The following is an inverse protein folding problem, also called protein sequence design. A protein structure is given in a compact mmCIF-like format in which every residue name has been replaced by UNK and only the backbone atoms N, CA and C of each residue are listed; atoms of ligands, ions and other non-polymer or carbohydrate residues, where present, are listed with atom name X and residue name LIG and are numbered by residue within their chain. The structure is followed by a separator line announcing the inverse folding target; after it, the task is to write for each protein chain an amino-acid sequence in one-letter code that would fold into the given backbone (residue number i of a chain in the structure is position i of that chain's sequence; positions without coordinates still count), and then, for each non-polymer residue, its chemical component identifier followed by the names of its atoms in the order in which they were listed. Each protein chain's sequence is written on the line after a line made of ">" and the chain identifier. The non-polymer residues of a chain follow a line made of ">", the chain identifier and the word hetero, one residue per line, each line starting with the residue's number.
data_IF_781087784350
#
_entry.id   IF_781087784350
#
_cell.length_a   1.000
_cell.length_b   1.000
_cell.length_c   1.000
_cell.angle_alpha   90.00
_cell.angle_beta   90.00
_cell.angle_gamma   90.00
#
_symmetry.space_group_name_H-M   'P 1'
#
loop_
_entity.id
_entity.type
_entity.pdbx_description
1 polymer ?
#
# COMPACT_ATOMS: atom_id res chain seq x y z
N UNK A 1 2.76 17.49 -3.67
CA UNK A 1 2.43 16.24 -4.10
C UNK A 1 2.76 15.06 -4.14
N UNK A 2 4.08 14.98 -3.88
CA UNK A 2 4.43 13.50 -4.13
C UNK A 2 4.08 13.06 -2.62
N UNK A 3 4.40 13.95 -1.52
CA UNK A 3 4.77 13.54 -0.28
C UNK A 3 2.94 13.44 0.24
N UNK A 4 2.06 13.91 -0.32
CA UNK A 4 0.68 14.35 -0.26
C UNK A 4 0.03 12.44 -0.81
N UNK A 5 0.59 12.41 -1.79
CA UNK A 5 0.22 10.92 -2.29
C UNK A 5 0.39 9.91 -1.58
N UNK A 6 2.20 10.38 -1.26
CA UNK A 6 2.43 9.07 -0.21
C UNK A 6 1.87 8.78 1.09
N UNK A 7 1.04 10.09 1.79
CA UNK A 7 0.14 10.16 3.04
C UNK A 7 -1.12 9.96 2.86
N UNK A 8 -1.63 9.78 1.71
CA UNK A 8 -3.00 9.69 1.53
C UNK A 8 -2.88 7.92 0.94
N UNK A 9 -1.66 7.17 0.34
CA UNK A 9 -1.99 6.19 0.13
C UNK A 9 -1.36 5.07 1.64
N UNK A 10 -0.43 6.23 2.24
CA UNK A 10 -0.34 4.94 3.59
C UNK A 10 -1.49 5.35 4.61
N UNK A 11 -2.43 6.20 4.40
CA UNK A 11 -3.70 6.37 5.23
C UNK A 11 -5.02 5.24 4.65
N UNK A 12 -4.56 4.95 3.45
CA UNK A 12 -5.55 3.85 3.26
C UNK A 12 -5.00 2.48 3.50
N UNK A 13 -3.69 2.11 3.40
CA UNK A 13 -2.72 0.87 3.88
C UNK A 13 -3.08 1.08 5.46
N UNK A 14 -2.89 2.00 6.23
CA UNK A 14 -3.63 2.00 7.60
C UNK A 14 -4.64 1.77 8.11
N UNK A 15 -5.53 2.15 6.94
CA UNK A 15 -7.47 1.65 7.21
C UNK A 15 -7.81 0.39 7.06
N UNK A 16 -6.61 -0.91 6.48
CA UNK A 16 -6.56 -1.72 5.76
C UNK A 16 -6.19 -2.21 7.07
N UNK A 17 -5.04 -1.94 7.01
CA UNK A 17 -4.22 -2.63 8.43
C UNK A 17 -3.81 -4.49 7.90
N UNK A 18 -2.85 -4.69 6.52
CA UNK A 18 -2.75 -5.83 6.41
C UNK A 18 -2.43 -6.45 7.10
N UNK A 19 -1.50 -6.35 8.15
CA UNK A 19 -0.57 -6.84 9.54
C UNK A 19 -1.71 -7.22 10.46
N UNK A 20 -2.96 -6.95 10.85
CA UNK A 20 -3.70 -7.13 11.72
C UNK A 20 -3.42 -6.74 12.94
N UNK A 21 -3.00 -7.62 13.96
CA UNK A 21 -2.73 -7.11 15.25
C UNK A 21 -1.12 -7.54 15.28
N UNK A 22 -0.23 -7.51 14.50
CA UNK A 22 0.99 -8.11 14.64
C UNK A 22 1.18 -6.76 13.93
N UNK A 23 0.69 -5.37 13.63
CA UNK A 23 0.89 -3.96 13.15
C UNK A 23 1.48 -3.57 14.90
N UNK A 24 1.07 -3.46 15.58
CA UNK A 24 1.03 -2.76 17.07
C UNK A 24 2.88 -3.29 17.73
N UNK A 25 3.26 -4.65 17.14
CA UNK A 25 4.32 -4.88 17.36
C UNK A 25 5.39 -4.46 16.66
N UNK A 26 5.20 -4.10 15.32
CA UNK A 26 6.27 -4.01 14.33
C UNK A 26 6.86 -2.24 14.51
N UNK A 27 8.17 -2.42 14.86
CA UNK A 27 8.09 -1.35 15.53
C UNK A 27 8.81 -0.19 14.77
N UNK A 28 8.97 -0.58 13.35
CA UNK A 28 9.63 0.29 12.74
C UNK A 28 8.10 0.79 11.32
N UNK A 29 7.00 0.32 11.49
CA UNK A 29 6.07 0.35 10.36
C UNK A 29 5.70 1.93 10.05
N UNK A 30 5.74 2.85 10.48
CA UNK A 30 5.87 3.90 10.46
C UNK A 30 4.17 4.42 9.71
N UNK A 31 3.58 4.10 10.01
CA UNK A 31 2.04 3.60 9.77
C UNK A 31 1.80 3.40 8.30
N UNK A 32 2.67 2.63 7.37
CA UNK A 32 3.08 2.09 6.36
C UNK A 32 3.28 3.05 5.27
N UNK A 33 4.37 4.24 5.87
CA UNK A 33 4.45 5.19 4.71
C UNK A 33 5.54 4.51 4.09
N UNK A 34 6.68 3.71 4.33
CA UNK A 34 7.69 3.34 3.61
C UNK A 34 7.04 2.36 1.99
N UNK A 35 6.04 1.56 2.58
CA UNK A 35 5.18 0.65 1.81
C UNK A 35 4.77 1.73 0.75
N UNK A 36 3.89 2.84 1.13
CA UNK A 36 3.13 3.88 0.61
C UNK A 36 4.37 4.24 -0.60
N UNK A 37 5.48 5.08 -0.22
CA UNK A 37 6.89 5.77 -1.06
C UNK A 37 6.84 4.31 -2.16
N UNK A 38 7.41 3.22 -1.85
CA UNK A 38 7.50 1.93 -2.81
C UNK A 38 6.42 1.88 -3.61
N UNK A 39 5.32 1.65 -3.23
CA UNK A 39 3.90 1.28 -4.39
C UNK A 39 4.08 2.51 -4.93
N UNK A 40 4.10 3.59 -4.74
CA UNK A 40 4.00 4.73 -5.76
C UNK A 40 5.23 4.65 -6.52
N UNK A 41 6.75 4.44 -5.96
CA UNK A 41 7.50 4.05 -6.80
C UNK A 41 7.69 3.38 -7.92
N UNK A 42 7.31 1.86 -7.68
CA UNK A 42 6.54 0.81 -8.36
C UNK A 42 5.96 0.87 -9.14
N UNK A 43 4.69 1.85 -9.32
CA UNK A 43 3.98 1.98 -10.34
C UNK A 43 4.30 4.00 -11.11
N UNK A 44 5.45 4.13 -10.53
CA UNK A 44 5.92 5.41 -11.36
C UNK A 44 7.17 4.48 -12.58
N UNK A 45 7.86 3.68 -12.26
CA UNK A 45 8.66 3.33 -12.63
C UNK A 45 8.77 1.89 -13.53
N UNK A 46 6.76 0.95 -13.85
CA UNK A 46 6.41 -0.03 -14.05
C UNK A 46 4.77 0.52 -14.59
N UNK A 47 4.77 -0.73 -15.25
CA UNK A 47 3.60 -0.56 -15.77
C UNK A 47 2.57 -1.72 -15.22
N UNK A 48 2.90 -2.06 -14.36
CA UNK A 48 1.80 -3.32 -13.62
C UNK A 48 0.81 -2.49 -12.83
N UNK A 49 -0.15 -3.43 -12.73
CA UNK A 49 -1.25 -3.10 -12.47
C UNK A 49 -1.60 -2.59 -10.89
N UNK A 50 -2.20 -1.44 -10.39
CA UNK A 50 -1.95 -0.82 -8.75
C UNK A 50 -2.35 -2.05 -7.96
N UNK A 51 -2.98 -3.38 -8.10
CA UNK A 51 -3.33 -4.61 -7.13
C UNK A 51 -1.46 -5.63 -7.33
N UNK A 52 -1.45 -5.33 -8.44
CA UNK A 52 0.20 -6.15 -8.26
C UNK A 52 1.23 -5.26 -7.60
N UNK A 53 1.05 -3.95 -7.62
CA UNK A 53 2.11 -3.31 -7.05
C UNK A 53 1.83 -3.60 -5.32
N UNK A 54 0.74 -3.48 -4.94
CA UNK A 54 0.33 -3.31 -3.47
C UNK A 54 0.74 -4.38 -2.88
N UNK A 55 0.60 -5.91 -3.85
CA UNK A 55 0.66 -7.03 -2.98
C UNK A 55 1.91 -7.52 -2.93
N UNK A 56 2.80 -6.79 -4.15
CA UNK A 56 4.41 -7.14 -4.34
C UNK A 56 4.64 -6.49 -2.71
N UNK A 57 4.39 -5.28 -2.63
CA UNK A 57 5.37 -4.67 -1.94
C UNK A 57 4.80 -4.59 -0.62
N UNK A 58 3.72 -5.41 0.31
CA UNK A 58 3.14 -5.46 1.08
C UNK A 58 3.81 -6.81 1.46
N UNK A 59 3.59 -7.90 0.58
CA UNK A 59 4.19 -9.36 0.69
C UNK A 59 5.92 -9.34 1.05
N UNK A 60 6.15 -8.54 0.54
CA UNK A 60 8.30 -8.29 0.30
C UNK A 60 8.53 -7.78 1.44
N UNK A 61 7.42 -6.69 1.68
CA UNK A 61 8.06 -5.60 3.23
C UNK A 61 7.82 -6.52 4.17
N UNK A 62 6.54 -7.48 4.48
CA UNK A 62 6.21 -8.26 5.82
C UNK A 62 6.09 -9.46 5.60
N UNK A 63 6.47 -10.35 4.51
CA UNK A 63 6.69 -11.57 4.59
C UNK A 63 5.21 -12.25 4.66
N UNK A 64 3.93 -11.86 4.61
CA UNK A 64 2.50 -11.72 5.21
C UNK A 64 1.91 -12.54 3.25
N UNK A 65 0.96 -13.58 4.08
CA UNK A 65 -0.28 -13.87 2.76
C UNK A 65 -1.49 -13.25 2.81
N UNK A 66 -2.29 -12.33 1.49
CA UNK A 66 -2.99 -11.25 1.35
C UNK A 66 -3.91 -12.14 0.80
N UNK A 67 -5.04 -11.71 1.35
CA UNK A 67 -6.47 -12.07 0.68
C UNK A 67 -6.76 -11.08 -0.71
N UNK A 68 -7.03 -12.22 -1.66
CA UNK A 68 -7.39 -11.18 -3.18
C UNK A 68 -8.35 -10.15 -3.08
N UNK A 69 -9.92 -10.43 -2.48
CA UNK A 69 -10.73 -9.66 -2.39
C UNK A 69 -10.61 -7.70 -1.61
N UNK A 70 -9.57 -8.30 -0.47
CA UNK A 70 -8.90 -7.20 0.11
C UNK A 70 -8.37 -6.59 -0.88
N UNK A 71 -7.01 -6.97 -1.41
CA UNK A 71 -6.02 -6.48 -2.38
C UNK A 71 -6.89 -5.96 -3.33
N UNK A 72 -8.27 -6.65 -3.89
CA UNK A 72 -8.90 -5.66 -4.91
C UNK A 72 -9.98 -4.95 -4.76
N UNK A 73 -9.77 -4.43 -3.72
CA UNK A 73 -11.28 -3.35 -2.79
C UNK A 73 -9.91 -2.02 -2.40
N UNK A 74 -8.92 -2.61 -1.65
CA UNK A 74 -7.89 -1.29 -1.10
C UNK A 74 -7.02 -0.87 -2.49
N UNK A 75 -6.76 -1.37 -3.85
CA UNK A 75 -5.42 -1.08 -4.62
C UNK A 75 -7.11 -0.13 -5.65
N UNK A 76 -8.55 -0.64 -5.67
CA UNK A 76 -8.99 -0.26 -6.46
C UNK A 76 -9.39 1.25 -5.63
N UNK A 77 -9.32 1.70 -4.10
CA UNK A 77 -9.43 2.91 -3.88
C UNK A 77 -7.84 4.07 -4.38
N UNK A 78 -6.45 2.82 -4.14
CA UNK A 78 -5.55 3.74 -4.01
C UNK A 78 -5.80 4.02 -5.90
N UNK A 79 -6.38 3.30 -6.95
CA UNK A 79 -6.35 3.55 -7.89
C UNK A 79 -7.09 4.55 -7.90
N UNK A 80 -8.07 5.12 -8.23
CA UNK A 80 -9.19 6.29 -7.65
C UNK A 80 -8.11 7.61 -7.24
N UNK A 81 -7.70 7.32 -6.27
CA UNK A 81 -6.65 8.55 -5.53
C UNK A 81 -5.92 9.04 -6.74
N UNK A 82 -5.39 8.04 -7.37
CA UNK A 82 -4.05 8.25 -8.60
C UNK A 82 -4.88 9.57 -9.54
N UNK A 83 -6.28 8.94 -10.20
CA UNK A 83 -6.90 9.62 -11.08
C UNK A 83 -7.37 10.66 -10.63
N UNK A 84 -7.35 11.19 -9.75
CA UNK A 84 -8.10 12.35 -9.28
C UNK A 84 -7.10 13.50 -8.91
N UNK A 85 -5.80 13.25 -9.19
CA UNK A 85 -4.67 14.07 -8.63
C UNK A 85 -3.29 14.01 -9.71
#
# INVERSE_FOLDING_TARGET
>A
MKEELVSSIAGILREWNPLGEAAESTLELEGYKYEAMDILAVLNITKVPVSKAVYNVLTQAFGITLNEAEIEYYSAKIEKLLRTK
#
